data_IF_553144565012
#
_entry.id   IF_553144565012
#
_cell.length_a   1.000
_cell.length_b   1.000
_cell.length_c   1.000
_cell.angle_alpha   90.00
_cell.angle_beta   90.00
_cell.angle_gamma   90.00
#
_symmetry.space_group_name_H-M   'P 1'
#
loop_
_entity.id
_entity.type
_entity.pdbx_description
1 polymer ?
#
# COMPACT_ATOMS: atom_id res chain seq x y z
N UNK A 1 -37.18 -40.68 -9.99
CA UNK A 1 -36.07 -40.91 -8.98
C UNK A 1 -35.93 -38.84 -9.31
N UNK A 2 -36.30 -38.42 -8.21
CA UNK A 2 -36.54 -36.45 -7.98
C UNK A 2 -34.44 -36.45 -7.68
N UNK A 3 -34.41 -35.43 -8.56
CA UNK A 3 -32.84 -34.31 -8.27
C UNK A 3 -33.15 -33.89 -7.61
N UNK A 4 -32.23 -33.51 -6.00
CA UNK A 4 -32.60 -32.75 -5.23
C UNK A 4 -31.47 -31.51 -5.68
N UNK A 5 -31.90 -30.37 -6.79
CA UNK A 5 -31.40 -29.22 -6.93
C UNK A 5 -30.80 -28.58 -5.18
N UNK A 6 -29.18 -27.95 -5.27
CA UNK A 6 -28.60 -27.92 -4.12
C UNK A 6 -28.95 -26.84 -3.57
N UNK A 7 -29.69 -26.07 -2.63
CA UNK A 7 -30.05 -24.70 -2.35
C UNK A 7 -28.82 -24.32 -2.49
N UNK A 8 -28.61 -23.04 -3.14
CA UNK A 8 -27.15 -22.10 -2.93
C UNK A 8 -27.12 -21.30 -1.73
N UNK A 9 -26.30 -21.90 -0.99
CA UNK A 9 -25.75 -21.21 0.61
C UNK A 9 -24.99 -19.70 -0.31
N UNK A 10 -25.59 -18.95 0.43
CA UNK A 10 -25.39 -17.36 0.27
C UNK A 10 -24.54 -17.02 1.72
N UNK A 11 -23.42 -16.62 1.84
CA UNK A 11 -22.41 -16.45 2.68
C UNK A 11 -22.49 -15.01 2.80
N UNK A 12 -22.33 -14.01 4.28
CA UNK A 12 -22.04 -13.09 4.66
C UNK A 12 -21.31 -12.43 4.15
N UNK A 13 -20.40 -12.19 3.08
CA UNK A 13 -19.35 -11.92 3.01
C UNK A 13 -18.95 -10.45 4.04
N UNK A 14 -18.52 -9.98 4.91
CA UNK A 14 -18.48 -9.25 5.79
C UNK A 14 -17.35 -8.22 5.29
N UNK A 15 -17.34 -7.02 4.85
CA UNK A 15 -17.00 -5.71 4.35
C UNK A 15 -15.67 -5.27 5.14
N UNK A 16 -15.56 -5.77 6.03
CA UNK A 16 -14.12 -5.69 6.98
C UNK A 16 -12.57 -6.45 6.76
N UNK A 17 -12.99 -7.70 5.78
CA UNK A 17 -11.93 -9.11 5.46
C UNK A 17 -11.65 -7.91 3.85
N UNK A 18 -12.37 -7.69 3.06
CA UNK A 18 -11.89 -6.99 1.91
C UNK A 18 -11.55 -5.30 1.94
N UNK A 19 -11.86 -4.81 2.83
CA UNK A 19 -11.44 -3.39 3.46
C UNK A 19 -9.87 -3.18 3.52
N UNK A 20 -8.76 -2.79 2.04
CA UNK A 20 -7.85 -2.52 3.03
C UNK A 20 -6.95 -2.00 4.18
N UNK A 21 -6.09 -2.11 5.36
CA UNK A 21 -6.38 -1.16 6.56
C UNK A 21 -5.70 -0.01 6.47
N UNK A 22 -5.64 0.85 5.99
CA UNK A 22 -4.95 2.19 6.46
C UNK A 22 -4.98 2.98 7.04
N UNK A 23 -3.75 3.24 7.68
CA UNK A 23 -3.62 3.77 9.08
C UNK A 23 -3.38 5.17 8.78
N UNK A 24 -4.32 6.06 9.11
CA UNK A 24 -4.24 7.67 8.85
C UNK A 24 -4.38 7.97 7.21
N UNK A 25 -5.32 7.37 6.41
CA UNK A 25 -5.25 7.34 5.29
C UNK A 25 -3.84 7.35 4.58
N UNK A 26 -2.61 6.48 4.91
CA UNK A 26 -1.66 6.17 4.14
C UNK A 26 -1.43 4.15 4.36
N UNK A 27 -0.77 3.70 4.02
CA UNK A 27 -0.44 2.21 4.26
C UNK A 27 0.60 2.33 5.88
N UNK A 28 0.44 1.32 6.76
CA UNK A 28 0.46 1.39 7.79
C UNK A 28 1.56 1.09 8.16
N UNK A 29 2.20 0.01 7.08
CA UNK A 29 4.06 -0.53 7.68
C UNK A 29 4.88 0.81 6.91
N UNK A 30 4.23 1.47 5.74
CA UNK A 30 5.02 3.00 4.89
C UNK A 30 5.25 3.79 6.35
N UNK A 31 4.11 4.23 6.98
CA UNK A 31 3.95 5.63 7.93
C UNK A 31 4.92 5.16 9.44
N UNK A 32 4.36 3.79 9.29
CA UNK A 32 5.14 3.28 10.84
C UNK A 32 6.92 3.30 10.36
N UNK A 33 7.45 2.90 8.93
CA UNK A 33 8.87 2.69 8.74
C UNK A 33 9.20 4.27 8.95
N UNK A 34 8.78 5.12 8.08
CA UNK A 34 9.19 6.77 7.85
C UNK A 34 9.26 7.18 9.47
N UNK A 35 8.37 6.97 10.37
CA UNK A 35 8.08 7.30 11.38
C UNK A 35 9.47 7.49 12.27
N UNK A 36 9.57 5.66 12.42
CA UNK A 36 10.78 5.03 12.76
C UNK A 36 12.17 5.96 12.56
N UNK A 37 12.38 5.95 10.84
CA UNK A 37 13.73 6.39 10.14
C UNK A 37 13.72 7.84 10.71
N UNK A 38 12.57 8.88 10.72
CA UNK A 38 12.64 10.10 11.42
C UNK A 38 13.38 10.28 12.48
N UNK A 39 12.90 9.17 13.46
CA UNK A 39 12.83 9.41 15.12
C UNK A 39 14.67 8.93 15.40
N UNK A 40 15.08 8.04 14.51
CA UNK A 40 16.52 7.79 14.31
C UNK A 40 17.69 8.84 13.89
N UNK A 41 17.08 9.43 12.77
CA UNK A 41 17.49 10.37 12.18
C UNK A 41 17.89 11.70 13.72
N UNK A 42 16.94 11.96 14.08
CA UNK A 42 16.83 13.02 15.28
C UNK A 42 17.93 12.48 16.24
N UNK A 43 17.77 11.42 16.74
CA UNK A 43 18.55 10.88 18.03
C UNK A 43 19.74 10.53 17.71
N UNK A 44 20.20 10.18 16.12
CA UNK A 44 21.69 10.49 15.50
C UNK A 44 22.29 11.35 15.69
N UNK A 45 21.50 12.47 15.40
CA UNK A 45 22.73 13.57 15.05
C UNK A 45 22.43 14.63 16.77
N UNK A 46 21.41 14.57 17.18
CA UNK A 46 21.41 14.80 19.04
C UNK A 46 21.36 16.89 18.40
N UNK A 47 21.27 17.41 17.52
CA UNK A 47 21.19 18.80 17.43
C UNK A 47 19.80 18.84 17.06
N UNK A 48 19.62 20.15 17.67
CA UNK A 48 18.33 21.29 17.48
C UNK A 48 17.44 21.12 15.90
N UNK A 49 18.99 21.36 15.49
CA UNK A 49 18.58 21.61 13.95
C UNK A 49 17.55 20.13 12.88
N UNK A 50 18.59 19.30 13.50
CA UNK A 50 18.25 18.10 13.12
C UNK A 50 17.10 17.65 13.57
N UNK A 51 16.27 17.99 14.31
CA UNK A 51 14.91 17.87 15.14
C UNK A 51 14.18 18.38 14.47
N UNK A 52 14.01 19.77 14.05
CA UNK A 52 13.43 20.66 12.89
C UNK A 52 13.70 19.86 11.66
N UNK A 53 14.48 19.47 11.39
CA UNK A 53 14.75 18.94 9.74
C UNK A 53 14.12 17.47 9.62
N UNK A 54 14.29 16.73 10.84
CA UNK A 54 13.65 15.39 11.00
C UNK A 54 12.16 15.68 10.81
N UNK A 55 11.45 16.93 11.51
CA UNK A 55 10.20 16.79 11.92
C UNK A 55 9.78 16.87 10.00
N UNK A 56 10.53 18.11 9.51
CA UNK A 56 9.85 18.88 8.96
C UNK A 56 10.08 17.77 7.46
N UNK A 57 11.14 16.93 7.35
CA UNK A 57 10.74 16.12 6.32
C UNK A 57 9.97 15.17 6.62
N UNK A 58 9.94 14.58 8.29
CA UNK A 58 8.64 13.81 8.46
C UNK A 58 7.29 13.84 8.15
N UNK A 59 6.91 15.60 8.48
CA UNK A 59 6.03 15.52 7.96
C UNK A 59 5.41 15.72 6.29
N UNK A 60 6.83 16.05 5.41
CA UNK A 60 6.12 15.97 3.98
C UNK A 60 6.76 14.42 3.47
N UNK A 61 7.12 13.99 3.95
CA UNK A 61 7.03 12.44 3.70
C UNK A 61 5.73 11.59 4.03
N UNK A 62 4.77 11.68 4.78
CA UNK A 62 3.84 11.26 5.60
C UNK A 62 2.68 11.86 4.55
N UNK A 63 2.75 13.79 4.26
CA UNK A 63 1.98 14.13 3.15
C UNK A 63 2.05 13.48 1.94
N UNK A 64 3.17 12.90 1.34
CA UNK A 64 3.27 12.59 -0.15
C UNK A 64 2.25 11.05 0.06
N UNK A 65 2.75 10.05 1.64
CA UNK A 65 1.91 8.71 1.59
C UNK A 65 0.92 8.71 1.46
N UNK A 66 0.15 9.93 2.48
CA UNK A 66 -1.40 10.22 2.26
C UNK A 66 -2.16 10.66 0.95
N UNK A 67 -0.83 11.44 0.06
CA UNK A 67 -1.36 11.86 -1.52
C UNK A 67 -1.72 10.46 -2.49
N UNK A 68 -0.23 9.33 -2.27
CA UNK A 68 -0.71 8.75 -2.88
C UNK A 68 -1.56 7.31 -2.36
N UNK A 69 -2.05 7.39 -1.20
CA UNK A 69 -2.59 6.47 -0.95
C UNK A 69 -4.37 6.88 -0.92
N UNK A 70 -4.30 8.37 -1.11
CA UNK A 70 -5.69 9.19 -1.46
C UNK A 70 -6.45 8.47 -3.20
N UNK A 71 -5.45 8.46 -3.63
CA UNK A 71 -5.47 8.17 -5.05
C UNK A 71 -5.85 6.70 -5.37
N UNK A 72 -4.70 5.32 -4.68
CA UNK A 72 -5.01 4.61 -4.65
C UNK A 72 -4.23 3.69 -3.58
N UNK A 73 -5.15 2.87 -2.72
CA UNK A 73 -5.07 2.29 -1.66
C UNK A 73 -3.97 0.63 -1.96
N UNK A 74 -3.81 0.62 -3.08
CA UNK A 74 -3.37 -0.74 -3.57
C UNK A 74 -2.20 -0.33 -4.07
N UNK A 75 -1.86 0.48 -4.65
CA UNK A 75 -0.35 0.99 -5.78
C UNK A 75 0.68 0.50 -4.97
N UNK A 76 0.71 -0.04 -3.56
CA UNK A 76 2.55 -0.62 -3.22
C UNK A 76 2.15 -2.09 -3.57
N UNK A 77 0.75 -2.45 -3.67
CA UNK A 77 0.40 -4.11 -3.90
C UNK A 77 0.80 -4.17 -5.91
N UNK A 78 0.58 -3.52 -6.05
CA UNK A 78 0.44 -3.66 -7.57
C UNK A 78 1.39 -2.66 -8.07
N UNK A 79 2.57 -2.09 -7.23
CA UNK A 79 4.13 -1.97 -7.34
C UNK A 79 5.03 -2.74 -7.10
N UNK A 80 4.97 -3.42 -6.47
CA UNK A 80 5.80 -4.68 -5.70
C UNK A 80 5.31 -5.85 -6.62
N UNK A 81 4.22 -6.04 -6.98
CA UNK A 81 3.95 -7.09 -7.93
C UNK A 81 4.70 -6.71 -9.09
N UNK A 82 4.37 -5.53 -9.94
CA UNK A 82 4.80 -4.80 -11.08
C UNK A 82 7.04 -5.07 -10.87
N UNK A 83 7.35 -4.70 -9.88
CA UNK A 83 8.33 -4.68 -9.78
C UNK A 83 9.22 -6.60 -9.83
N UNK A 84 7.97 -7.46 -8.74
CA UNK A 84 8.55 -8.72 -8.56
C UNK A 84 8.26 -9.42 -9.85
N UNK A 85 7.52 -8.92 -10.85
CA UNK A 85 6.96 -9.79 -12.18
C UNK A 85 7.62 -9.09 -13.51
N UNK A 86 8.41 -7.81 -13.35
CA UNK A 86 9.04 -7.48 -14.28
C UNK A 86 10.13 -8.23 -15.26
N UNK A 87 10.96 -8.94 -14.33
CA UNK A 87 11.97 -9.83 -15.12
C UNK A 87 11.33 -11.41 -15.89
N UNK A 88 10.25 -12.06 -15.41
CA UNK A 88 9.54 -12.76 -15.54
C UNK A 88 8.72 -12.94 -16.30
N UNK A 89 7.30 -11.78 -16.48
CA UNK A 89 6.19 -11.07 -17.06
C UNK A 89 6.81 -10.15 -17.46
N UNK A 90 7.58 -10.17 -19.10
CA UNK A 90 7.04 -8.61 -19.94
C UNK A 90 5.58 -8.13 -19.81
N UNK A 91 5.51 -7.14 -20.14
CA UNK A 91 3.79 -6.26 -20.54
C UNK A 91 3.84 -6.43 -21.07
N UNK A 92 3.20 -7.78 -21.81
CA UNK A 92 2.50 -8.23 -23.42
C UNK A 92 1.40 -7.60 -23.31
N UNK A 93 0.90 -6.64 -23.65
CA UNK A 93 -0.48 -6.48 -23.58
C UNK A 93 -1.51 -6.93 -24.78
N UNK A 94 -1.98 -8.46 -24.27
CA UNK A 94 -3.19 -9.34 -24.53
C UNK A 94 -2.80 -9.60 -26.29
N UNK A 95 -3.71 -10.84 -26.56
CA UNK A 95 -3.34 -11.83 -28.00
C UNK A 95 -3.81 -11.03 -28.98
N UNK A 96 -4.41 -9.40 -29.33
CA UNK A 96 -4.23 -8.93 -30.20
C UNK A 96 -3.01 -8.03 -31.10
N UNK A 97 -2.39 -8.10 -30.26
CA UNK A 97 -1.08 -6.73 -30.79
C UNK A 97 -0.47 -7.61 -31.94
N UNK A 98 -0.92 -6.92 -33.20
CA UNK A 98 -0.64 -6.37 -34.43
C UNK A 98 0.49 -5.44 -33.92
N UNK A 99 1.78 -5.47 -34.42
CA UNK A 99 2.60 -4.34 -34.83
C UNK A 99 3.79 -4.51 -33.34
#
# INVERSE_FOLDING_TARGET
MAETTPRLHRNRIHRALSRPNLLMGADRELTLITGLAAVILIFVVLTVYSALLGVSVWIVVVGVLRMMAKSDPLMRQVYVRHISYKPHYRPTASPWRRY
#
